data_IF_426834722879
#
_entry.id   IF_426834722879
#
_cell.length_a   1.000
_cell.length_b   1.000
_cell.length_c   1.000
_cell.angle_alpha   90.00
_cell.angle_beta   90.00
_cell.angle_gamma   90.00
#
_symmetry.space_group_name_H-M   'P 1'
#
loop_
_entity.id
_entity.type
_entity.pdbx_description
1 polymer ?
#
# COMPACT_ATOMS: atom_id res chain seq x y z
N UNK A 1 -33.63 14.21 4.35
CA UNK A 1 -33.03 13.41 3.23
C UNK A 1 -33.20 12.23 3.72
N UNK A 2 -32.89 10.97 2.87
CA UNK A 2 -32.98 9.31 3.04
C UNK A 2 -31.59 9.15 3.52
N UNK A 3 -30.96 8.83 4.82
CA UNK A 3 -29.68 8.34 4.87
C UNK A 3 -29.49 7.42 4.33
N UNK A 4 -29.28 6.58 3.65
CA UNK A 4 -28.84 5.29 3.72
C UNK A 4 -27.53 5.34 2.79
N UNK A 5 -26.74 4.11 3.07
CA UNK A 5 -25.87 3.69 2.27
C UNK A 5 -24.75 3.97 1.00
N UNK A 6 -26.08 3.81 0.36
CA UNK A 6 -25.66 4.54 -1.14
C UNK A 6 -25.15 6.50 -1.39
N UNK A 7 -26.18 6.92 -0.45
CA UNK A 7 -26.07 8.42 -0.19
C UNK A 7 -25.14 8.56 0.81
N UNK A 8 -24.73 7.80 1.52
CA UNK A 8 -23.89 8.16 2.52
C UNK A 8 -21.79 7.68 1.85
N UNK A 9 -21.47 6.48 1.03
CA UNK A 9 -20.79 6.33 0.35
C UNK A 9 -19.77 7.19 0.13
N UNK A 10 -20.29 7.95 -1.22
CA UNK A 10 -19.95 9.47 -1.73
C UNK A 10 -19.24 10.34 -0.73
N UNK A 11 -20.11 10.65 0.64
CA UNK A 11 -19.61 11.55 1.29
C UNK A 11 -18.63 11.27 2.03
N UNK A 12 -18.31 9.95 2.40
CA UNK A 12 -16.89 8.95 3.11
C UNK A 12 -15.89 9.45 2.42
N UNK A 13 -16.04 8.90 0.94
CA UNK A 13 -14.52 8.95 0.01
C UNK A 13 -14.63 10.25 0.52
N UNK A 14 -15.39 11.31 0.23
CA UNK A 14 -14.58 13.02 -0.27
C UNK A 14 -14.33 13.13 1.03
N UNK A 15 -14.95 12.98 2.38
CA UNK A 15 -14.22 12.93 3.78
C UNK A 15 -12.56 12.58 3.97
N UNK A 16 -12.45 11.05 3.18
CA UNK A 16 -11.80 10.84 3.65
C UNK A 16 -10.38 11.34 2.48
N UNK A 17 -10.63 11.82 1.62
CA UNK A 17 -9.63 12.39 0.64
C UNK A 17 -9.14 13.91 0.84
N UNK A 18 -10.29 14.46 1.47
CA UNK A 18 -10.38 16.21 1.75
C UNK A 18 -10.04 16.51 3.45
N UNK A 19 -10.96 15.94 4.26
CA UNK A 19 -10.38 15.94 5.66
C UNK A 19 -9.40 15.16 6.19
N UNK A 20 -9.48 13.32 5.91
CA UNK A 20 -8.70 13.23 6.46
C UNK A 20 -7.21 12.81 5.72
N UNK A 21 -7.21 13.25 4.30
CA UNK A 21 -6.01 13.82 3.79
C UNK A 21 -5.29 12.03 3.88
N UNK A 22 -6.18 10.80 3.52
CA UNK A 22 -5.20 9.55 3.73
C UNK A 22 -4.45 9.54 2.24
N UNK A 23 -3.31 9.03 2.22
CA UNK A 23 -2.58 8.49 0.69
C UNK A 23 -3.49 7.82 -0.22
N UNK A 24 -3.34 8.07 -1.14
CA UNK A 24 -4.23 7.47 -2.60
C UNK A 24 -3.96 6.03 -2.49
N UNK A 25 -3.04 5.23 -2.28
CA UNK A 25 -2.96 3.98 -2.13
C UNK A 25 -4.17 3.31 -0.87
N UNK A 26 -4.27 4.07 0.15
CA UNK A 26 -5.04 3.96 1.22
C UNK A 26 -6.45 4.02 0.84
N UNK A 27 -6.85 5.29 0.24
CA UNK A 27 -7.97 5.75 -0.39
C UNK A 27 -8.45 4.66 -1.13
N UNK A 28 -7.50 3.88 -2.67
CA UNK A 28 -8.05 3.44 -3.72
C UNK A 28 -8.48 1.98 -2.80
N UNK A 29 -7.09 1.77 -1.92
CA UNK A 29 -7.65 0.35 -1.23
C UNK A 29 -9.25 0.42 -0.18
N UNK A 30 -9.12 1.62 0.40
CA UNK A 30 -10.78 1.58 1.36
C UNK A 30 -12.11 1.33 0.30
N UNK A 31 -12.01 2.38 -0.86
CA UNK A 31 -12.87 2.20 -1.84
C UNK A 31 -13.47 0.98 -2.50
N UNK A 32 -12.20 0.39 -3.15
CA UNK A 32 -12.39 -0.70 -3.56
C UNK A 32 -12.84 -1.90 -2.51
N UNK A 33 -12.78 -2.02 -1.19
CA UNK A 33 -13.23 -2.88 -0.09
C UNK A 33 -14.40 -2.63 0.11
N UNK A 34 -15.02 -1.02 0.19
CA UNK A 34 -16.45 -0.98 0.56
C UNK A 34 -17.22 -1.22 -0.52
N UNK A 35 -16.87 -0.99 -1.49
CA UNK A 35 -17.72 -1.54 -2.78
C UNK A 35 -17.92 -3.08 -3.07
N UNK A 36 -16.65 -3.59 -2.46
CA UNK A 36 -17.15 -5.40 -2.48
C UNK A 36 -17.83 -5.62 -1.16
N UNK A 37 -17.69 -4.77 -0.12
CA UNK A 37 -18.77 -4.87 1.18
C UNK A 37 -20.20 -4.40 0.65
N UNK A 38 -20.53 -3.53 -0.36
CA UNK A 38 -21.77 -3.22 -0.62
C UNK A 38 -22.38 -3.93 -2.11
N UNK A 39 -21.57 -4.84 -2.60
CA UNK A 39 -22.37 -6.16 -3.28
C UNK A 39 -22.82 -6.82 -2.54
N UNK A 40 -21.68 -7.45 -1.66
CA UNK A 40 -22.03 -8.65 -0.93
C UNK A 40 -23.48 -8.21 0.33
N UNK A 41 -23.56 -7.29 0.78
CA UNK A 41 -24.42 -6.85 1.24
C UNK A 41 -25.66 -6.26 0.98
N UNK A 42 -25.77 -6.02 -0.28
CA UNK A 42 -26.64 -5.39 -0.78
C UNK A 42 -27.05 -3.89 -0.69
N UNK A 43 -26.09 -3.25 -0.18
CA UNK A 43 -26.20 -1.67 0.64
C UNK A 43 -26.91 -1.99 1.97
N UNK A 44 -26.25 -2.55 2.64
CA UNK A 44 -27.05 -2.80 4.25
C UNK A 44 -26.71 -1.52 4.56
N UNK A 45 -27.87 -0.51 5.17
CA UNK A 45 -27.55 0.56 5.98
C UNK A 45 -27.38 0.74 7.61
N UNK A 46 -27.77 -0.68 8.18
CA UNK A 46 -27.73 -1.35 9.58
C UNK A 46 -26.90 -2.69 9.50
N UNK A 47 -25.78 -2.91 9.30
CA UNK A 47 -25.20 -4.25 9.76
C UNK A 47 -25.55 -4.69 10.70
N UNK A 48 -25.44 -6.00 11.30
CA UNK A 48 -25.44 -6.70 12.26
C UNK A 48 -24.49 -7.74 12.59
N UNK A 49 -24.03 -8.11 13.93
CA UNK A 49 -22.70 -8.94 13.94
C UNK A 49 -22.82 -9.73 12.75
N UNK A 50 -24.04 -10.48 12.62
CA UNK A 50 -23.96 -11.92 11.85
C UNK A 50 -23.61 -11.86 10.15
N UNK A 51 -24.01 -10.51 9.82
CA UNK A 51 -23.64 -9.92 8.21
C UNK A 51 -22.05 -9.65 8.45
N UNK A 52 -21.19 -9.18 8.98
CA UNK A 52 -20.45 -9.44 9.02
C UNK A 52 -19.25 -10.79 9.43
N UNK A 53 -19.97 -10.98 10.14
CA UNK A 53 -19.25 -13.15 10.27
C UNK A 53 -19.36 -13.51 8.83
N UNK A 54 -20.92 -13.34 7.84
CA UNK A 54 -21.31 -13.86 6.84
C UNK A 54 -20.12 -13.26 5.83
N UNK A 55 -19.69 -12.04 6.08
CA UNK A 55 -19.01 -11.50 4.94
C UNK A 55 -17.09 -12.09 5.26
N UNK A 56 -17.03 -12.39 6.46
CA UNK A 56 -15.94 -12.46 6.70
C UNK A 56 -15.70 -14.29 6.47
N UNK A 57 -16.66 -15.15 6.77
CA UNK A 57 -16.35 -16.54 5.92
C UNK A 57 -16.10 -16.34 4.50
N UNK A 58 -17.21 -15.72 3.57
CA UNK A 58 -16.53 -15.42 1.94
C UNK A 58 -15.60 -14.91 2.17
N UNK A 59 -14.69 -14.09 2.70
CA UNK A 59 -13.47 -14.12 2.75
C UNK A 59 -12.56 -14.80 2.29
N UNK A 60 -12.70 -15.71 3.86
CA UNK A 60 -12.05 -16.84 3.82
C UNK A 60 -12.24 -17.88 2.78
N UNK A 61 -13.36 -18.49 2.06
CA UNK A 61 -13.96 -19.10 1.66
C UNK A 61 -12.88 -18.24 -0.38
N UNK A 62 -13.02 -17.35 -0.41
CA UNK A 62 -12.55 -16.76 -1.22
C UNK A 62 -11.01 -16.61 -1.76
N UNK A 63 -10.43 -17.69 -0.95
CA UNK A 63 -9.05 -17.69 -0.57
C UNK A 63 -8.08 -16.38 -0.22
N UNK A 64 -8.60 -14.79 0.68
CA UNK A 64 -8.13 -14.03 1.35
C UNK A 64 -7.22 -14.19 2.55
N UNK A 65 -5.79 -13.77 2.32
CA UNK A 65 -5.35 -13.66 3.28
C UNK A 65 -6.15 -13.10 4.73
N UNK A 66 -5.52 -13.24 5.84
CA UNK A 66 -5.92 -12.78 7.04
C UNK A 66 -5.49 -11.48 7.04
N UNK A 67 -4.48 -10.69 6.84
CA UNK A 67 -4.26 -9.47 6.82
C UNK A 67 -5.42 -8.59 5.35
N UNK A 68 -5.48 -9.33 4.41
CA UNK A 68 -6.14 -8.98 3.53
C UNK A 68 -8.17 -8.67 4.36
N UNK A 69 -8.27 -9.45 5.18
CA UNK A 69 -9.63 -9.92 6.20
C UNK A 69 -9.78 -8.56 6.80
N UNK A 70 -8.44 -8.57 7.65
CA UNK A 70 -8.44 -7.74 8.68
C UNK A 70 -8.21 -6.22 8.34
N UNK A 71 -7.83 -5.98 7.11
CA UNK A 71 -7.83 -4.79 6.77
C UNK A 71 -9.52 -4.39 5.87
N UNK A 72 -9.96 -4.99 5.21
CA UNK A 72 -11.58 -4.41 4.91
C UNK A 72 -12.24 -4.85 5.85
N UNK A 73 -12.26 -5.51 6.62
CA UNK A 73 -13.43 -5.28 8.23
C UNK A 73 -12.81 -3.92 8.60
N UNK A 74 -11.20 -3.39 8.51
CA UNK A 74 -11.23 -2.09 9.22
C UNK A 74 -11.91 -0.95 8.39
N UNK A 75 -11.63 -1.03 7.01
CA UNK A 75 -12.15 -0.44 6.03
C UNK A 75 -14.17 0.19 6.20
N UNK A 76 -14.29 -0.97 6.62
CA UNK A 76 -15.65 -1.19 6.60
C UNK A 76 -16.22 -0.32 8.12
N UNK A 77 -15.33 -0.71 8.80
CA UNK A 77 -16.10 -0.19 10.20
C UNK A 77 -15.85 1.15 10.40
N UNK A 78 -14.45 1.67 9.84
CA UNK A 78 -14.22 2.96 9.29
C UNK A 78 -15.50 3.89 8.64
N UNK A 79 -16.31 3.36 7.60
CA UNK A 79 -17.16 3.91 7.01
C UNK A 79 -18.59 4.04 7.94
N UNK A 80 -18.57 2.74 8.54
CA UNK A 80 -20.08 3.27 9.52
C UNK A 80 -19.51 3.96 11.03
N UNK A 81 -18.69 4.04 11.50
CA UNK A 81 -18.14 4.70 12.28
C UNK A 81 -18.05 6.52 11.83
N UNK A 82 -17.77 6.55 10.45
CA UNK A 82 -18.30 8.21 9.96
C UNK A 82 -19.31 8.65 9.96
N UNK A 83 -20.41 7.49 9.59
CA UNK A 83 -21.29 7.47 9.04
C UNK A 83 -22.41 7.59 10.61
N UNK A 84 -21.75 6.91 11.53
CA UNK A 84 -22.60 7.27 12.84
C UNK A 84 -22.29 8.39 13.29
N UNK A 85 -21.13 8.94 13.74
CA UNK A 85 -20.71 9.90 13.91
C UNK A 85 -20.99 11.04 13.35
N UNK A 86 -22.08 11.12 12.10
CA UNK A 86 -22.83 12.31 11.43
C UNK A 86 -24.00 11.70 11.69
N UNK A 87 -24.49 10.83 12.26
CA UNK A 87 -26.09 10.90 12.37
C UNK A 87 -27.12 10.09 10.81
N UNK A 88 -25.96 9.80 9.76
CA UNK A 88 -26.42 8.79 8.77
C UNK A 88 -26.81 7.50 8.29
N UNK A 89 -25.76 6.95 9.45
CA UNK A 89 -26.57 5.29 9.49
C UNK A 89 -26.07 4.69 10.91
N UNK A 90 -26.25 4.46 11.68
CA UNK A 90 -26.34 3.54 13.14
C UNK A 90 -25.90 1.99 12.97
N UNK A 91 -24.67 1.76 13.41
CA UNK A 91 -24.72 0.39 13.82
C UNK A 91 -24.03 0.04 14.95
N UNK A 92 -24.73 -0.52 15.89
CA UNK A 92 -24.65 -0.74 17.21
C UNK A 92 -23.78 -1.79 17.52
N UNK A 93 -23.36 -2.64 16.52
CA UNK A 93 -22.86 -3.85 16.73
C UNK A 93 -21.14 -3.89 16.38
N UNK A 94 -20.63 -2.54 15.87
CA UNK A 94 -19.63 -2.11 15.07
C UNK A 94 -18.30 -2.81 16.36
N UNK A 95 -18.25 -2.16 17.54
CA UNK A 95 -17.32 -2.97 18.53
C UNK A 95 -17.44 -3.97 18.80
N UNK A 96 -18.09 -5.03 18.77
CA UNK A 96 -18.55 -6.50 19.00
C UNK A 96 -17.82 -7.10 17.63
N UNK A 97 -17.40 -6.94 16.10
CA UNK A 97 -16.57 -7.11 15.35
C UNK A 97 -15.55 -7.84 15.84
N UNK A 98 -14.71 -8.78 15.92
CA UNK A 98 -13.04 -9.46 16.53
C UNK A 98 -12.83 -9.58 14.85
N UNK A 99 -11.58 -8.73 14.46
CA UNK A 99 -10.80 -8.89 13.57
C UNK A 99 -10.26 -9.84 13.73
N UNK A 100 -9.62 -11.25 12.84
CA UNK A 100 -8.70 -12.02 12.97
C UNK A 100 -7.79 -11.69 13.81
N UNK A 101 -7.07 -12.09 14.19
CA UNK A 101 -6.15 -11.97 14.85
C UNK A 101 -4.40 -12.20 14.18
N UNK A 102 -3.87 -11.26 13.70
CA UNK A 102 -3.15 -11.39 12.77
C UNK A 102 -1.59 -12.07 13.64
N UNK A 103 -1.07 -13.23 13.25
CA UNK A 103 0.53 -13.87 13.41
C UNK A 103 1.56 -12.65 13.51
N UNK A 104 2.08 -13.02 15.00
CA UNK A 104 3.29 -11.96 14.78
C UNK A 104 4.55 -12.41 13.87
N UNK A 105 4.24 -11.77 12.76
CA UNK A 105 5.82 -12.42 11.56
C UNK A 105 6.68 -11.32 11.97
N UNK A 106 7.52 -12.10 12.61
CA UNK A 106 8.74 -11.11 12.15
C UNK A 106 9.22 -11.04 10.98
N UNK A 107 9.44 -9.77 10.81
CA UNK A 107 10.30 -9.94 9.09
C UNK A 107 11.28 -10.98 8.93
N UNK A 108 11.55 -11.69 7.96
CA UNK A 108 12.21 -12.62 7.33
C UNK A 108 13.48 -11.56 6.93
N UNK A 109 14.52 -11.28 7.50
CA UNK A 109 15.71 -10.73 6.76
C UNK A 109 16.11 -11.84 5.82
N UNK A 110 16.72 -11.49 4.54
CA UNK A 110 17.60 -11.65 3.63
C UNK A 110 18.65 -12.37 3.94
N UNK A 111 19.58 -13.00 3.96
CA UNK A 111 21.04 -13.24 4.26
C UNK A 111 21.76 -12.64 3.00
N UNK A 112 23.49 -12.09 3.01
CA UNK A 112 23.75 -11.55 2.23
C UNK A 112 24.31 -12.57 0.92
N UNK A 113 24.25 -13.89 1.53
CA UNK A 113 24.39 -14.70 -0.23
C UNK A 113 23.39 -15.13 -0.55
N UNK A 114 22.21 -14.76 -0.33
CA UNK A 114 21.07 -14.63 -1.17
C UNK A 114 20.70 -13.31 -1.95
N UNK A 115 21.01 -12.39 -1.02
CA UNK A 115 21.71 -11.14 -2.15
C UNK A 115 22.62 -11.61 -3.34
N UNK A 116 23.40 -11.42 -3.07
CA UNK A 116 24.27 -11.71 -3.97
C UNK A 116 24.07 -12.53 -5.03
N UNK A 117 23.34 -14.18 -4.83
CA UNK A 117 22.73 -14.62 -5.84
C UNK A 117 21.92 -13.53 -6.42
N UNK A 118 20.96 -13.06 -5.75
CA UNK A 118 20.02 -12.44 -6.61
C UNK A 118 20.19 -11.50 -7.68
N UNK A 119 21.57 -10.73 -7.06
CA UNK A 119 22.11 -9.71 -7.54
C UNK A 119 22.98 -10.42 -9.25
N UNK A 120 23.52 -11.76 -8.99
CA UNK A 120 24.21 -12.51 -10.23
C UNK A 120 22.75 -12.96 -10.90
N UNK A 121 22.13 -13.29 -10.39
CA UNK A 121 20.57 -13.38 -11.75
C UNK A 121 20.13 -12.35 -12.47
N UNK A 122 20.43 -11.52 -12.04
CA UNK A 122 19.95 -9.69 -12.63
C UNK A 122 20.60 -10.10 -13.83
N UNK A 123 19.90 -9.66 -15.03
CA UNK A 123 20.46 -9.66 -16.08
C UNK A 123 20.32 -11.07 -17.01
N UNK A 124 20.06 -12.48 -16.65
CA UNK A 124 20.09 -13.56 -17.27
C UNK A 124 18.52 -13.42 -17.88
N UNK A 125 18.65 -13.61 -19.62
CA UNK A 125 17.45 -13.26 -20.16
C UNK A 125 16.65 -11.86 -20.23
N UNK A 126 17.55 -11.31 -19.61
CA UNK A 126 16.59 -9.55 -20.39
C UNK A 126 17.80 -8.99 -21.08
N UNK A 127 16.68 -7.66 -21.29
CA UNK A 127 17.87 -6.68 -22.12
C UNK A 127 18.95 -5.97 -21.36
N UNK A 128 19.87 -5.62 -21.77
CA UNK A 128 21.19 -5.12 -20.71
C UNK A 128 20.37 -3.81 -19.85
N UNK A 129 19.84 -2.65 -20.62
CA UNK A 129 18.95 -2.31 -19.71
C UNK A 129 18.52 -2.31 -18.53
N UNK A 130 17.58 -3.05 -18.98
CA UNK A 130 16.21 -4.26 -17.64
C UNK A 130 17.31 -5.02 -16.61
N UNK A 131 18.39 -5.44 -16.88
CA UNK A 131 19.50 -5.66 -16.07
C UNK A 131 19.58 -4.82 -15.05
N UNK A 132 20.26 -3.67 -15.45
CA UNK A 132 20.68 -2.57 -15.28
C UNK A 132 19.98 -1.80 -13.96
N UNK A 133 18.73 -1.91 -14.70
CA UNK A 133 17.76 -0.70 -13.79
C UNK A 133 17.03 -1.90 -12.30
N UNK A 134 17.11 -3.03 -12.80
CA UNK A 134 16.57 -4.11 -11.24
C UNK A 134 17.92 -3.72 -10.31
N UNK A 135 18.94 -4.33 -11.17
CA UNK A 135 19.92 -3.99 -9.93
C UNK A 135 20.34 -2.54 -9.39
N UNK A 136 20.29 -1.36 -10.32
CA UNK A 136 20.04 -0.25 -9.30
C UNK A 136 19.47 -0.28 -8.27
N UNK A 137 17.94 -0.56 -8.60
CA UNK A 137 16.66 -0.57 -7.92
C UNK A 137 17.57 -1.58 -6.73
N UNK A 138 17.26 -2.25 -6.80
CA UNK A 138 18.24 -3.75 -5.65
C UNK A 138 19.39 -2.91 -4.30
N UNK A 139 20.39 -2.37 -5.35
CA UNK A 139 21.29 -1.09 -4.37
C UNK A 139 20.40 -0.32 -3.34
N UNK A 140 19.45 0.25 -4.24
CA UNK A 140 18.63 1.77 -3.47
C UNK A 140 18.05 0.95 -2.41
N UNK A 141 17.56 -0.65 -2.18
CA UNK A 141 16.87 -1.13 -1.71
C UNK A 141 17.36 -1.46 0.07
N UNK A 142 18.31 -2.33 -0.55
CA UNK A 142 19.43 -3.04 0.10
C UNK A 142 20.50 -2.19 0.49
N UNK A 143 21.35 -1.58 0.12
CA UNK A 143 22.49 -0.94 0.04
C UNK A 143 21.90 0.57 1.02
N UNK A 144 21.03 1.08 0.63
CA UNK A 144 20.23 2.40 0.99
C UNK A 144 19.22 2.13 2.02
N UNK A 145 19.01 1.14 1.97
CA UNK A 145 17.51 1.08 3.20
C UNK A 145 16.10 1.74 2.43
N UNK A 146 16.15 1.95 1.20
CA UNK A 146 14.96 2.87 0.79
C UNK A 146 13.62 2.10 0.78
N UNK A 147 12.81 2.25 0.79
CA UNK A 147 11.30 1.79 0.18
C UNK A 147 11.37 1.81 -1.22
N UNK A 148 10.29 0.97 -1.09
CA UNK A 148 10.19 0.84 -2.99
C UNK A 148 9.62 1.86 -3.71
N UNK A 149 9.07 2.46 -3.28
CA UNK A 149 8.34 3.86 -3.68
C UNK A 149 9.36 5.23 -3.78
N UNK A 150 10.28 5.11 -2.65
CA UNK A 150 10.92 6.46 -2.66
C UNK A 150 12.27 5.76 -3.48
N UNK A 151 12.65 4.20 -3.85
CA UNK A 151 13.65 4.39 -4.62
C UNK A 151 12.74 4.49 -5.96
N UNK A 152 11.51 4.63 -6.23
CA UNK A 152 11.11 4.75 -7.88
C UNK A 152 10.67 5.97 -7.81
N UNK A 153 11.12 6.87 -6.51
CA UNK A 153 10.70 8.44 -7.14
C UNK A 153 11.94 9.00 -7.21
N UNK A 154 12.73 8.38 -7.40
CA UNK A 154 14.21 9.44 -7.53
C UNK A 154 13.89 9.70 -9.14
N UNK A 155 14.47 10.75 -9.46
CA UNK A 155 14.58 11.33 -10.71
C UNK A 155 15.74 11.24 -11.45
N UNK A 156 15.86 11.42 -12.70
CA UNK A 156 17.40 11.96 -13.54
C UNK A 156 18.25 12.78 -12.62
N UNK A 157 17.47 14.37 -12.73
CA UNK A 157 18.41 15.15 -12.09
C UNK A 157 18.66 15.07 -11.17
N UNK A 158 18.03 13.93 -10.11
CA UNK A 158 19.36 13.66 -8.96
C UNK A 158 20.26 12.94 -9.27
N UNK A 159 20.33 12.14 -10.21
CA UNK A 159 21.77 11.73 -10.51
C UNK A 159 23.06 12.27 -11.13
N UNK A 160 24.53 12.27 -11.17
CA UNK A 160 24.52 11.29 -9.73
C UNK A 160 24.40 11.31 -8.43
N UNK A 161 24.17 10.66 -7.95
CA UNK A 161 23.77 10.68 -6.30
C UNK A 161 24.64 11.16 -5.40
N UNK A 162 24.70 11.73 -4.40
CA UNK A 162 25.36 12.46 -3.94
C UNK A 162 26.24 11.73 -2.43
N UNK A 163 26.63 11.75 -1.59
CA UNK A 163 27.08 10.87 -0.39
C UNK A 163 25.46 11.29 0.48
N UNK A 164 24.22 11.98 0.29
CA UNK A 164 23.41 11.88 0.77
C UNK A 164 22.17 11.81 -0.40
N UNK A 165 21.16 11.07 -0.03
CA UNK A 165 19.93 11.19 -0.20
C UNK A 165 18.65 11.71 0.56
N UNK A 166 17.86 12.99 -0.03
CA UNK A 166 16.95 13.28 1.15
C UNK A 166 15.62 12.57 0.19
N UNK A 167 14.83 11.96 1.00
CA UNK A 167 13.42 10.93 0.32
C UNK A 167 12.48 11.69 1.46
N UNK A 168 11.38 11.60 0.97
CA UNK A 168 10.30 11.90 1.40
C UNK A 168 9.49 10.25 1.69
N UNK A 169 9.01 10.33 2.49
CA UNK A 169 8.56 9.29 3.33
C UNK A 169 7.04 9.43 3.46
N UNK A 170 6.48 8.11 4.64
CA UNK A 170 5.06 8.36 4.81
C UNK A 170 4.27 9.38 5.07
N UNK A 171 3.67 10.12 4.69
CA UNK A 171 3.17 11.18 5.88
C UNK A 171 3.83 12.93 4.88
N UNK A 172 4.47 12.76 4.39
CA UNK A 172 5.13 14.15 4.04
C UNK A 172 6.58 14.79 4.87
N UNK A 173 7.07 13.43 5.35
CA UNK A 173 7.86 13.52 6.63
C UNK A 173 9.37 13.46 5.60
N UNK A 174 9.82 14.10 5.32
CA UNK A 174 11.49 14.04 5.13
C UNK A 174 12.36 13.21 5.56
N UNK A 175 13.45 12.47 5.54
CA UNK A 175 14.72 11.82 5.89
C UNK A 175 15.73 11.95 5.15
N UNK A 176 17.23 11.96 5.81
CA UNK A 176 18.24 12.20 4.84
C UNK A 176 18.86 10.95 5.02
N UNK A 177 18.98 9.46 3.33
CA UNK A 177 19.85 8.71 3.78
C UNK A 177 21.00 8.67 3.27
N UNK A 178 21.99 8.24 4.00
CA UNK A 178 23.45 8.10 3.53
C UNK A 178 23.61 6.96 2.48
N UNK A 179 24.22 7.43 0.82
CA UNK A 179 24.32 6.59 -0.46
C UNK A 179 26.33 6.13 -0.24
N UNK A 180 26.03 4.52 -0.49
CA UNK A 180 27.16 4.15 -0.19
C UNK A 180 28.08 4.48 -2.03
N UNK A 181 28.94 4.35 -1.77
CA UNK A 181 29.58 4.86 -3.46
C UNK A 181 29.41 3.38 -3.99
N UNK A 182 28.96 2.51 -3.80
CA UNK A 182 28.61 1.23 -4.81
C UNK A 182 27.31 2.01 -5.23
N UNK A 183 26.38 2.02 -4.29
CA UNK A 183 25.25 2.58 -4.89
C UNK A 183 25.32 3.81 -5.82
N UNK A 184 25.87 4.83 -5.42
CA UNK A 184 26.08 5.38 -6.09
C UNK A 184 26.59 5.72 -7.69
N UNK A 185 27.60 4.78 -8.02
CA UNK A 185 28.29 4.33 -8.98
C UNK A 185 27.59 3.29 -9.96
N UNK A 186 26.09 2.47 -9.40
CA UNK A 186 25.53 1.51 -9.97
C UNK A 186 24.46 2.33 -10.76
N UNK A 187 24.18 3.42 -10.22
CA UNK A 187 22.64 4.23 -10.95
C UNK A 187 23.02 4.53 -12.21
N UNK A 188 24.25 5.57 -11.97
CA UNK A 188 24.65 6.15 -13.58
C UNK A 188 24.49 5.34 -14.78
N UNK A 189 24.80 3.91 -14.68
CA UNK A 189 24.81 2.91 -15.72
C UNK A 189 23.62 2.67 -16.17
N UNK A 190 22.49 2.65 -14.74
CA UNK A 190 21.07 2.93 -15.40
C UNK A 190 20.73 3.64 -15.88
N UNK A 191 20.57 4.88 -15.98
CA UNK A 191 19.85 6.04 -16.00
C UNK A 191 20.36 6.67 -17.61
N UNK A 192 21.71 5.91 -18.25
CA UNK A 192 21.74 6.49 -19.49
C UNK A 192 20.55 5.74 -20.70
N UNK A 193 20.16 4.39 -20.09
CA UNK A 193 18.79 3.97 -20.88
C UNK A 193 17.13 4.36 -19.85
N UNK A 194 17.74 5.00 -18.56
CA UNK A 194 15.81 4.98 -18.15
C UNK A 194 15.47 6.15 -18.08
N UNK A 195 14.27 6.22 -18.88
CA UNK A 195 12.98 7.21 -18.51
C UNK A 195 12.07 5.75 -17.34
N UNK A 196 12.96 5.54 -16.21
CA UNK A 196 11.64 5.06 -15.52
C UNK A 196 10.12 5.41 -15.56
N UNK A 197 9.29 4.22 -16.01
CA UNK A 197 7.95 5.42 -16.58
C UNK A 197 7.50 5.46 -15.24
N UNK A 198 6.97 6.90 -15.27
CA UNK A 198 6.39 7.69 -14.42
C UNK A 198 4.97 7.23 -14.23
N UNK A 199 4.66 6.29 -14.96
CA UNK A 199 3.55 5.97 -14.94
C UNK A 199 3.09 4.29 -14.40
N UNK A 200 2.13 4.52 -13.14
CA UNK A 200 2.00 3.16 -12.39
C UNK A 200 1.79 1.96 -13.57
N UNK A 201 2.29 0.93 -14.35
CA UNK A 201 1.18 -0.31 -14.79
C UNK A 201 0.21 -0.52 -13.57
N UNK A 202 -1.21 -0.29 -13.80
CA UNK A 202 -1.99 -0.99 -13.11
C UNK A 202 -2.33 -2.20 -13.68
#
# INVERSE_FOLDING_TARGET
MVHDFKNTFPKWLDWLQNEKRITDNTFDAYKRDLTKWSEFSNNVNHPKKIDFRSYMAFLVESGNSRHSIARKISSIRNFYRFASKRGFLISEDLDLIKTPKLPDTLPRSISKEDVDLIIDSIGNGRTDWEGARDKALLFLLYGAGLRISEALSIYKNQCPLGDWLRVEGKGGKHRDVPILKIVSETIPVSYTHLTLPTKRIV
#
